data_IF_735939782189
#
_entry.id   IF_735939782189
#
_cell.length_a   1.000
_cell.length_b   1.000
_cell.length_c   1.000
_cell.angle_alpha   90.00
_cell.angle_beta   90.00
_cell.angle_gamma   90.00
#
_symmetry.space_group_name_H-M   'P 1'
#
loop_
_entity.id
_entity.type
_entity.pdbx_description
1 polymer ?
#
# COMPACT_ATOMS: atom_id res chain seq x y z
N UNK A 1 29.83 -0.24 1.76
CA UNK A 1 28.80 -0.80 1.15
C UNK A 1 29.27 -0.60 -0.66
N UNK A 2 29.28 -1.20 -1.53
CA UNK A 2 29.77 -0.93 -2.87
C UNK A 2 28.73 -1.23 -4.11
N UNK A 3 28.71 -0.55 -5.06
CA UNK A 3 27.58 0.08 -5.97
C UNK A 3 27.61 -1.83 -6.48
N UNK A 4 27.93 -2.60 -6.61
CA UNK A 4 28.10 -3.85 -6.84
C UNK A 4 27.02 -4.82 -6.00
N UNK A 5 27.48 -4.49 -4.57
CA UNK A 5 26.63 -5.20 -3.72
C UNK A 5 25.20 -4.48 -3.47
N UNK A 6 25.20 -3.31 -3.92
CA UNK A 6 23.65 -2.61 -4.26
C UNK A 6 22.74 -3.36 -5.18
N UNK A 7 23.68 -3.56 -6.32
CA UNK A 7 22.71 -3.86 -7.66
C UNK A 7 22.57 -5.28 -7.33
N UNK A 8 23.25 -5.92 -6.69
CA UNK A 8 23.30 -7.42 -6.39
C UNK A 8 21.88 -7.81 -5.21
N UNK A 9 21.82 -7.00 -4.32
CA UNK A 9 20.78 -6.52 -3.15
C UNK A 9 19.04 -6.10 -4.13
N UNK A 10 19.33 -4.99 -5.37
CA UNK A 10 18.15 -5.04 -5.78
C UNK A 10 17.60 -6.12 -7.17
N UNK A 11 17.96 -7.13 -6.86
CA UNK A 11 17.63 -8.51 -7.80
C UNK A 11 17.90 -9.89 -6.55
N UNK A 12 17.84 -9.60 -5.86
CA UNK A 12 18.14 -10.70 -4.41
C UNK A 12 17.69 -10.39 -3.28
N UNK A 13 16.36 -10.85 -2.99
CA UNK A 13 15.79 -10.83 -1.59
C UNK A 13 16.58 -11.10 -0.60
N UNK A 14 16.82 -12.28 -0.62
CA UNK A 14 18.20 -12.72 0.61
C UNK A 14 19.25 -11.86 0.69
N UNK A 15 19.96 -11.40 -0.72
CA UNK A 15 20.97 -10.62 -0.66
C UNK A 15 20.63 -8.88 0.25
N UNK A 16 19.44 -8.36 -0.72
CA UNK A 16 18.62 -7.25 0.23
C UNK A 16 18.08 -7.23 1.46
N UNK A 17 17.87 -8.79 2.43
CA UNK A 17 17.30 -9.05 3.31
C UNK A 17 18.71 -8.56 4.47
N UNK A 18 19.92 -9.43 3.86
CA UNK A 18 21.52 -9.11 4.38
C UNK A 18 22.03 -8.43 4.76
N UNK A 19 21.72 -7.12 3.84
CA UNK A 19 22.64 -6.04 3.45
C UNK A 19 21.81 -4.58 4.05
N UNK A 20 19.94 -4.64 3.82
CA UNK A 20 19.57 -3.94 4.93
C UNK A 20 18.68 -3.97 5.87
N UNK A 21 19.66 -4.47 7.08
CA UNK A 21 19.38 -5.12 7.89
C UNK A 21 17.71 -4.55 9.09
N UNK A 22 18.19 -2.79 9.01
CA UNK A 22 17.17 -2.33 9.48
C UNK A 22 16.72 -0.50 8.78
N UNK A 23 15.73 -0.23 8.72
CA UNK A 23 15.10 1.00 8.11
C UNK A 23 16.34 2.46 7.87
N UNK A 24 16.99 2.43 9.27
CA UNK A 24 18.12 3.08 9.04
C UNK A 24 19.13 2.45 7.74
N UNK A 25 19.70 1.37 7.56
CA UNK A 25 20.26 1.30 6.67
C UNK A 25 20.17 1.11 5.25
N UNK A 26 18.43 1.37 5.14
CA UNK A 26 18.08 1.81 3.54
C UNK A 26 17.92 3.59 3.80
N UNK A 27 17.64 3.87 4.43
CA UNK A 27 17.79 5.53 4.83
C UNK A 27 19.46 6.25 4.27
N UNK A 28 20.33 5.36 5.14
CA UNK A 28 21.18 5.83 5.07
C UNK A 28 22.38 5.60 3.66
N UNK A 29 21.77 4.60 3.06
CA UNK A 29 22.05 3.98 1.78
C UNK A 29 21.77 4.79 0.57
N UNK A 30 20.32 5.17 1.03
CA UNK A 30 19.65 6.03 -0.09
C UNK A 30 20.18 7.54 0.40
N UNK A 31 20.71 7.71 1.25
CA UNK A 31 21.91 9.13 1.10
C UNK A 31 23.03 9.25 0.92
N UNK A 32 23.72 7.97 0.67
CA UNK A 32 24.56 7.85 0.44
C UNK A 32 25.02 7.66 -1.37
N UNK A 33 24.12 6.99 -2.37
CA UNK A 33 23.95 6.74 -3.50
C UNK A 33 22.63 7.58 -3.63
N UNK A 34 22.73 8.67 -4.02
CA UNK A 34 21.08 9.28 -4.17
C UNK A 34 20.29 8.78 -5.74
N UNK A 35 21.26 8.72 -6.62
CA UNK A 35 20.89 8.50 -7.81
C UNK A 35 20.42 6.65 -7.92
N UNK A 36 20.50 5.93 -7.08
CA UNK A 36 20.08 4.73 -6.80
C UNK A 36 18.59 4.61 -5.34
N UNK A 37 18.26 5.91 -4.89
CA UNK A 37 16.97 6.46 -3.94
C UNK A 37 15.75 5.86 -4.38
N UNK A 38 15.40 6.04 -5.81
CA UNK A 38 14.15 5.26 -6.25
C UNK A 38 14.13 3.98 -6.63
N UNK A 39 15.17 3.59 -6.95
CA UNK A 39 15.53 1.89 -7.14
C UNK A 39 14.81 1.31 -6.04
N UNK A 40 16.14 1.63 -4.84
CA UNK A 40 15.71 1.65 -3.55
C UNK A 40 14.12 1.32 -2.47
N UNK A 41 13.70 2.84 -3.07
CA UNK A 41 12.21 2.74 -2.01
C UNK A 41 11.27 2.46 -3.27
N UNK A 42 11.27 2.26 -4.29
CA UNK A 42 10.59 1.21 -5.67
C UNK A 42 10.81 -0.40 -4.98
N UNK A 43 12.27 -0.60 -5.01
CA UNK A 43 12.21 -2.30 -4.36
C UNK A 43 11.49 -2.63 -3.35
N UNK A 44 11.58 -2.00 -2.68
CA UNK A 44 10.99 -2.09 -0.75
C UNK A 44 9.44 -1.89 -1.02
N UNK A 45 8.74 -0.90 -2.04
CA UNK A 45 7.55 -0.81 -1.85
C UNK A 45 6.57 -2.21 -2.84
N UNK A 46 7.76 -2.71 -3.80
CA UNK A 46 7.19 -3.84 -4.39
C UNK A 46 7.37 -4.80 -3.99
N UNK A 47 8.04 -5.06 -2.85
CA UNK A 47 8.07 -6.34 -2.24
C UNK A 47 7.53 -6.42 -0.68
N UNK A 48 6.20 -6.83 -0.65
CA UNK A 48 5.49 -6.46 0.49
C UNK A 48 5.90 -7.25 1.89
N UNK A 49 7.09 -8.40 1.68
CA UNK A 49 7.61 -9.10 2.60
C UNK A 49 8.95 -7.89 3.26
N UNK A 50 9.32 -7.10 2.34
CA UNK A 50 10.48 -5.98 2.60
C UNK A 50 10.19 -4.79 3.25
N UNK A 51 8.80 -4.71 2.78
CA UNK A 51 8.45 -3.77 3.13
C UNK A 51 8.14 -3.49 4.83
N UNK A 52 7.31 -5.12 5.13
CA UNK A 52 7.23 -5.42 6.04
C UNK A 52 7.77 -5.46 7.98
N UNK A 53 9.31 -6.02 6.99
CA UNK A 53 10.04 -6.17 8.20
C UNK A 53 11.05 -4.81 7.96
N UNK A 54 10.50 -4.00 6.93
CA UNK A 54 11.74 -2.83 7.21
C UNK A 54 10.83 -1.57 8.05
N UNK A 55 9.88 -1.40 7.63
CA UNK A 55 8.02 -0.69 8.11
C UNK A 55 7.69 -1.66 9.53
N UNK A 56 7.98 -1.75 10.27
CA UNK A 56 7.41 -2.50 11.43
C UNK A 56 6.50 -1.30 12.73
N UNK A 57 6.59 0.14 12.18
CA UNK A 57 6.06 0.77 13.21
C UNK A 57 5.74 2.20 12.45
N UNK A 58 4.75 3.15 12.66
CA UNK A 58 4.51 3.73 11.83
C UNK A 58 5.63 5.18 12.05
N UNK A 59 6.27 4.73 13.29
CA UNK A 59 7.69 5.56 13.35
C UNK A 59 8.15 5.82 12.67
N UNK A 60 8.41 4.76 11.75
CA UNK A 60 9.47 4.24 10.81
C UNK A 60 9.24 4.78 9.66
N UNK A 61 8.07 5.67 9.54
CA UNK A 61 7.98 6.61 8.17
C UNK A 61 7.67 7.64 8.33
N UNK A 62 7.88 8.65 9.78
CA UNK A 62 8.13 9.64 10.38
C UNK A 62 8.72 10.71 10.00
N UNK A 63 8.55 12.18 10.03
CA UNK A 63 9.05 13.03 9.10
C UNK A 63 10.96 13.17 9.76
N UNK A 64 11.60 12.32 10.47
CA UNK A 64 12.86 12.22 11.23
C UNK A 64 13.20 10.82 11.02
N UNK A 65 12.90 10.38 10.07
CA UNK A 65 13.14 9.07 8.96
C UNK A 65 13.10 8.91 7.97
N UNK A 66 12.33 8.58 7.16
CA UNK A 66 12.01 8.88 5.72
C UNK A 66 11.54 10.33 5.41
N UNK A 67 10.84 10.58 5.71
CA UNK A 67 9.69 11.93 5.41
C UNK A 67 10.50 12.93 5.86
N UNK A 68 11.46 13.35 6.52
CA UNK A 68 12.06 14.88 6.34
C UNK A 68 13.40 14.49 5.60
N UNK A 69 13.74 13.06 5.29
CA UNK A 69 15.07 13.17 4.40
C UNK A 69 14.36 13.32 3.06
N UNK A 70 13.29 12.17 2.72
CA UNK A 70 13.24 11.75 1.10
C UNK A 70 11.86 12.04 1.32
N UNK A 71 11.07 13.20 1.38
CA UNK A 71 9.90 13.57 0.86
C UNK A 71 8.93 13.10 0.42
N UNK A 72 10.15 13.26 -0.91
CA UNK A 72 8.91 12.70 -2.12
C UNK A 72 8.30 11.40 -2.61
N UNK A 73 9.15 10.09 -1.53
CA UNK A 73 8.91 8.93 -1.08
C UNK A 73 7.63 8.85 -0.25
N UNK A 74 7.20 9.72 0.38
CA UNK A 74 5.89 9.54 1.59
C UNK A 74 4.88 9.05 0.85
N UNK A 75 4.69 10.05 0.13
CA UNK A 75 3.16 9.29 -1.14
C UNK A 75 3.18 7.46 -1.05
N UNK A 76 4.04 7.40 -1.75
CA UNK A 76 4.36 6.01 -2.05
C UNK A 76 4.42 5.26 -1.07
N UNK A 77 4.95 5.48 0.01
CA UNK A 77 4.68 4.61 1.30
C UNK A 77 3.49 4.61 2.24
N UNK A 78 3.18 5.70 2.19
CA UNK A 78 1.40 5.83 3.04
C UNK A 78 0.68 5.13 1.59
N UNK A 79 0.25 5.40 0.65
CA UNK A 79 -0.13 4.19 -0.50
C UNK A 79 0.12 2.69 -0.23
N UNK A 80 1.73 2.17 -0.16
CA UNK A 80 1.74 0.84 0.21
C UNK A 80 1.11 0.45 1.25
N UNK A 81 1.57 1.01 2.34
CA UNK A 81 0.90 1.19 3.87
C UNK A 81 -0.72 0.83 3.30
N UNK A 82 -1.24 1.28 2.70
CA UNK A 82 -3.08 1.35 2.58
C UNK A 82 -3.06 0.15 1.23
N UNK A 83 -2.41 -0.52 0.31
CA UNK A 83 -2.30 -1.33 -0.71
C UNK A 83 -3.17 -2.55 -0.05
N UNK A 84 -3.05 -2.68 1.10
CA UNK A 84 -3.20 -3.93 2.12
C UNK A 84 -3.94 -3.77 3.28
N UNK A 85 -4.65 -4.33 4.03
CA UNK A 85 -5.42 -4.12 5.17
C UNK A 85 -4.54 -4.54 6.01
N UNK A 86 -3.92 -5.30 6.19
CA UNK A 86 -3.05 -6.26 6.91
C UNK A 86 -1.96 -5.56 7.20
N UNK A 87 -1.22 -4.85 5.68
CA UNK A 87 -0.06 -3.82 6.22
C UNK A 87 -0.98 -2.99 7.12
N UNK A 88 -2.21 -2.07 6.95
CA UNK A 88 -2.53 -1.11 7.36
C UNK A 88 -2.83 -1.17 8.94
N UNK A 89 -3.37 -2.56 9.12
CA UNK A 89 -3.22 -2.79 10.50
C UNK A 89 -2.21 -3.14 11.48
N UNK A 90 -1.04 -3.92 10.48
CA UNK A 90 0.16 -3.91 11.11
C UNK A 90 0.97 -2.38 11.28
N UNK A 91 0.90 -1.44 10.91
CA UNK A 91 1.82 -0.20 10.67
C UNK A 91 0.80 0.82 11.37
N UNK A 92 -0.44 0.81 11.20
CA UNK A 92 -1.50 2.08 11.52
C UNK A 92 -2.28 1.22 12.84
N UNK A 93 -1.83 0.89 13.87
CA UNK A 93 -2.43 0.32 15.53
C UNK A 93 -3.88 0.93 15.83
N UNK A 94 -3.25 2.06 15.73
CA UNK A 94 -4.93 3.05 16.62
C UNK A 94 -4.77 4.23 16.18
N UNK A 95 -5.53 5.66 16.68
CA UNK A 95 -5.76 6.40 16.38
C UNK A 95 -4.58 7.05 16.34
N UNK A 96 -3.53 7.27 17.32
CA UNK A 96 -2.28 7.58 17.60
C UNK A 96 -1.28 7.89 16.26
N UNK A 97 -1.20 6.33 15.83
CA UNK A 97 -0.64 6.24 14.34
C UNK A 97 -1.76 6.93 13.09
N UNK A 98 -2.72 6.57 13.17
CA UNK A 98 -3.64 7.60 12.10
C UNK A 98 -3.19 9.06 12.42
N UNK A 99 -2.90 9.53 13.55
CA UNK A 99 -2.71 11.35 13.71
C UNK A 99 -1.20 11.05 13.41
N UNK A 100 -0.04 10.71 13.37
CA UNK A 100 1.10 10.64 12.84
C UNK A 100 0.98 10.48 11.26
N UNK A 101 0.49 9.92 10.57
CA UNK A 101 0.23 9.71 9.19
C UNK A 101 -0.47 11.06 9.15
N UNK A 102 -1.76 11.55 9.27
CA UNK A 102 -2.31 12.73 9.13
C UNK A 102 -1.36 13.88 9.45
N UNK A 103 -0.29 13.80 10.37
CA UNK A 103 0.89 15.08 10.79
C UNK A 103 1.54 14.90 9.26
N UNK A 104 2.39 13.79 8.95
CA UNK A 104 3.08 13.40 7.74
C UNK A 104 2.24 14.83 6.61
N UNK A 105 0.63 13.64 6.26
CA UNK A 105 0.30 14.56 5.17
C UNK A 105 0.72 15.88 5.25
N UNK A 106 0.15 16.45 6.41
CA UNK A 106 0.12 18.20 7.10
C UNK A 106 1.39 18.75 6.75
N UNK A 107 2.46 17.70 7.11
CA UNK A 107 4.02 18.57 6.33
C UNK A 107 4.85 18.51 5.52
N UNK A 108 4.05 18.11 4.80
CA UNK A 108 4.50 17.59 3.13
C UNK A 108 3.44 18.32 2.29
N UNK A 109 4.10 19.50 1.61
CA UNK A 109 3.75 20.55 0.71
C UNK A 109 2.77 19.71 -0.55
N UNK A 110 3.13 18.65 -1.13
CA UNK A 110 2.21 17.64 -2.26
C UNK A 110 1.45 16.94 -1.69
N UNK A 111 1.48 16.47 -0.68
CA UNK A 111 0.34 15.29 -0.21
C UNK A 111 -0.44 16.27 0.36
N UNK A 112 -0.71 17.55 1.36
CA UNK A 112 -1.36 19.03 1.24
C UNK A 112 -2.79 18.99 0.42
N UNK A 113 -1.92 19.09 -0.77
CA UNK A 113 -2.67 19.12 -1.84
C UNK A 113 -3.40 18.00 -3.40
N UNK A 114 -2.86 16.69 -2.67
CA UNK A 114 -2.81 15.38 -3.51
C UNK A 114 -4.70 15.42 -3.65
N UNK A 115 -4.39 15.03 -4.91
CA UNK A 115 -6.38 14.81 -4.87
C UNK A 115 -6.22 13.09 -4.89
N UNK A 116 -5.18 12.29 -4.54
CA UNK A 116 -4.84 11.55 -4.26
C UNK A 116 -6.16 10.26 -3.45
N UNK A 117 -6.98 9.98 -3.76
CA UNK A 117 -8.38 9.23 -3.00
C UNK A 117 -7.88 8.79 -1.33
N UNK A 118 -6.90 8.11 -1.35
CA UNK A 118 -5.95 7.44 -0.15
C UNK A 118 -5.97 8.42 0.61
N UNK A 119 -5.12 9.55 0.30
CA UNK A 119 -4.16 10.62 0.96
C UNK A 119 -5.52 11.54 1.04
N UNK A 120 -6.52 11.80 0.78
CA UNK A 120 -8.12 12.29 0.66
C UNK A 120 -8.53 11.57 2.14
N UNK A 121 -8.56 10.51 1.93
CA UNK A 121 -9.69 9.69 3.09
C UNK A 121 -8.60 9.70 4.42
N UNK A 122 -7.29 9.52 4.00
CA UNK A 122 -6.49 9.44 5.32
C UNK A 122 -6.37 11.24 6.04
N UNK A 123 -6.66 11.81 5.56
CA UNK A 123 -6.84 13.18 6.00
C UNK A 123 -8.13 13.46 6.52
N UNK A 124 -9.13 13.31 6.15
CA UNK A 124 -10.54 13.46 6.02
C UNK A 124 -11.29 12.38 6.81
N UNK A 125 -10.61 11.18 7.86
CA UNK A 125 -11.14 10.30 8.09
C UNK A 125 -11.15 11.13 9.88
N UNK A 126 -12.44 10.76 10.52
CA UNK A 126 -12.10 11.56 12.08
C UNK A 126 -11.49 10.24 13.28
N UNK A 127 -11.31 8.86 12.46
CA UNK A 127 -10.29 7.92 13.32
C UNK A 127 -10.50 7.00 12.69
N UNK A 128 -9.18 5.85 13.70
CA UNK A 128 -8.73 4.74 12.95
C UNK A 128 -9.62 3.60 12.40
N UNK A 129 -11.05 3.45 12.88
CA UNK A 129 -11.73 2.87 12.25
C UNK A 129 -12.58 2.80 10.68
N UNK A 130 -12.88 4.46 11.06
CA UNK A 130 -13.19 5.11 9.70
C UNK A 130 -11.99 4.79 8.85
N UNK A 131 -10.98 5.02 8.67
CA UNK A 131 -9.60 4.97 7.92
C UNK A 131 -9.55 3.36 7.09
N UNK A 132 -9.54 2.34 8.73
CA UNK A 132 -9.46 1.06 8.54
C UNK A 132 -10.24 0.45 7.32
N UNK A 133 -12.04 1.13 7.90
CA UNK A 133 -12.67 0.31 6.95
C UNK A 133 -12.46 1.35 5.51
N UNK A 134 -12.48 2.23 5.33
CA UNK A 134 -12.39 2.70 3.87
C UNK A 134 -11.22 1.72 3.06
N UNK A 135 -9.71 1.70 3.65
CA UNK A 135 -9.05 1.02 3.55
C UNK A 135 -9.24 -0.53 2.85
N UNK A 136 -10.19 -0.99 3.87
CA UNK A 136 -10.85 -2.22 3.83
C UNK A 136 -11.91 -2.68 2.40
N UNK A 137 -12.85 -1.62 2.04
CA UNK A 137 -13.06 -1.13 1.32
C UNK A 137 -13.19 -0.97 0.01
N UNK A 138 -11.77 -0.34 -0.24
CA UNK A 138 -11.32 -0.50 -1.81
C UNK A 138 -10.30 -1.47 -1.90
N UNK A 139 -10.09 -2.62 -1.27
CA UNK A 139 -9.50 -3.63 -1.85
C UNK A 139 -10.50 -4.55 -2.66
N UNK A 140 -11.84 -4.51 -1.73
CA UNK A 140 -12.87 -5.14 -2.08
C UNK A 140 -12.99 -4.70 -3.20
N UNK A 141 -13.60 -3.43 -3.31
CA UNK A 141 -13.31 -2.87 -4.72
C UNK A 141 -12.69 -3.05 -5.84
N UNK A 142 -11.26 -3.34 -5.38
CA UNK A 142 -10.48 -3.45 -6.46
C UNK A 142 -10.48 -5.09 -6.87
N UNK A 143 -10.61 -5.90 -5.81
CA UNK A 143 -10.60 -7.06 -6.34
C UNK A 143 -11.80 -7.85 -6.92
N UNK A 144 -12.79 -7.04 -6.92
CA UNK A 144 -14.53 -7.08 -7.49
C UNK A 144 -14.30 -6.69 -8.46
N UNK A 145 -13.71 -5.82 -9.43
CA UNK A 145 -13.22 -5.12 -10.42
C UNK A 145 -12.12 -5.51 -11.32
N UNK A 146 -11.02 -5.88 -10.56
CA UNK A 146 -10.59 -7.13 -11.60
C UNK A 146 -10.80 -8.62 -11.99
N UNK A 147 -11.49 -9.41 -11.02
CA UNK A 147 -12.68 -10.31 -11.06
C UNK A 147 -13.94 -9.78 -12.09
N UNK A 148 -14.13 -8.63 -12.12
CA UNK A 148 -15.06 -8.72 -13.48
C UNK A 148 -14.59 -7.93 -14.66
N UNK A 149 -13.25 -7.77 -14.83
CA UNK A 149 -12.33 -7.88 -16.23
C UNK A 149 -12.41 -9.29 -16.59
N UNK A 150 -11.83 -9.97 -15.51
CA UNK A 150 -11.46 -11.42 -15.96
C UNK A 150 -12.82 -12.22 -16.27
N UNK A 151 -13.61 -12.37 -15.72
CA UNK A 151 -15.13 -12.55 -16.27
C UNK A 151 -15.17 -12.08 -17.36
N UNK A 152 -15.22 -10.93 -18.10
CA UNK A 152 -15.22 -10.46 -19.44
C UNK A 152 -14.47 -10.64 -20.08
N UNK A 153 -13.53 -11.11 -19.77
CA UNK A 153 -12.29 -11.31 -20.85
C UNK A 153 -13.17 -12.61 -21.82
N UNK A 154 -13.30 -12.17 -23.04
CA UNK A 154 -13.97 -13.23 -23.96
C UNK A 154 -13.08 -14.46 -24.42
N UNK A 155 -11.42 -14.76 -24.00
CA UNK A 155 -11.02 -15.78 -24.28
C UNK A 155 -11.41 -16.55 -23.07
N UNK A 156 -12.33 -16.54 -22.24
CA UNK A 156 -12.66 -17.75 -21.04
C UNK A 156 -13.50 -18.74 -21.48
N UNK A 157 -13.62 -19.84 -20.78
CA UNK A 157 -14.87 -20.87 -21.83
C UNK A 157 -16.05 -21.36 -20.67
N UNK A 158 -15.92 -19.70 -20.24
CA UNK A 158 -17.22 -19.81 -19.35
C UNK A 158 -18.87 -19.23 -19.81
N UNK A 159 -19.59 -19.73 -19.78
CA UNK A 159 -21.07 -18.85 -20.52
C UNK A 159 -21.56 -17.98 -19.99
N UNK A 160 -22.14 -17.40 -20.66
CA UNK A 160 -22.56 -15.76 -20.17
C UNK A 160 -23.39 -15.62 -18.94
N UNK A 161 -24.43 -17.10 -18.81
CA UNK A 161 -25.11 -16.92 -17.32
C UNK A 161 -24.37 -17.79 -16.38
N UNK A 162 -23.24 -18.27 -16.44
CA UNK A 162 -22.38 -18.41 -15.38
C UNK A 162 -21.44 -16.99 -14.97
N UNK A 163 -20.74 -16.58 -16.15
CA UNK A 163 -20.14 -15.26 -15.84
C UNK A 163 -20.99 -14.09 -14.92
N UNK A 164 -22.54 -13.71 -15.10
CA UNK A 164 -23.49 -13.02 -14.56
C UNK A 164 -23.86 -13.61 -13.13
N UNK A 165 -24.14 -14.68 -12.73
CA UNK A 165 -24.65 -15.03 -11.62
C UNK A 165 -23.18 -15.16 -10.75
N UNK A 166 -21.73 -15.11 -11.15
CA UNK A 166 -20.53 -14.80 -10.43
C UNK A 166 -20.73 -13.32 -10.23
N UNK A 167 -20.77 -12.50 -11.02
CA UNK A 167 -20.86 -11.32 -10.66
C UNK A 167 -22.08 -10.22 -9.78
N UNK A 168 -22.98 -11.20 -9.98
CA UNK A 168 -24.01 -10.71 -9.30
C UNK A 168 -23.58 -11.00 -7.59
N UNK A 169 -23.44 -12.35 -7.45
CA UNK A 169 -22.68 -12.87 -6.28
C UNK A 169 -22.18 -11.71 -5.48
N UNK A 170 -20.96 -11.55 -6.45
CA UNK A 170 -19.56 -10.55 -5.80
C UNK A 170 -20.30 -8.99 -5.48
N UNK A 171 -21.49 -8.47 -6.15
CA UNK A 171 -21.87 -6.95 -6.55
C UNK A 171 -22.84 -6.87 -5.03
N UNK A 172 -22.90 -8.29 -4.20
CA UNK A 172 -23.54 -8.02 -2.66
C UNK A 172 -25.05 -7.77 -3.17
N UNK A 173 -26.21 -7.76 -4.81
CA UNK A 173 -27.16 -8.03 -4.76
C UNK A 173 -27.82 -9.27 -4.21
N UNK A 174 -28.05 -9.28 -2.96
CA UNK A 174 -28.60 -10.71 -2.69
C UNK A 174 -30.14 -11.26 -3.92
N UNK A 175 -29.71 -12.03 -4.57
CA UNK A 175 -30.91 -12.28 -4.97
C UNK A 175 -31.98 -12.58 -4.10
N UNK A 176 -33.51 -11.12 -3.83
CA UNK A 176 -33.93 -12.30 -3.37
C UNK A 176 -35.14 -12.74 -4.66
N UNK A 177 -35.17 -14.22 -4.86
CA UNK A 177 -35.53 -14.99 -5.44
C UNK A 177 -37.40 -14.66 -5.32
N UNK A 178 -37.90 -14.33 -6.06
CA UNK A 178 -39.52 -14.18 -5.63
C UNK A 178 -40.07 -15.75 -5.59
N UNK A 179 -40.86 -15.94 -4.67
CA UNK A 179 -41.47 -17.54 -4.48
C UNK A 179 -41.80 -17.50 -5.56
N UNK A 180 -41.26 -18.90 -6.21
CA UNK A 180 -42.24 -20.14 -7.04
C UNK A 180 -43.28 -21.00 -5.83
N UNK A 181 -44.74 -19.79 -5.80
CA UNK A 181 -45.89 -21.24 -5.56
C UNK A 181 -45.53 -22.58 -6.45
#
# INVERSE_FOLDING_TARGET
>A
MTEDQLSKALNDDIAFTNLFKYISDLRDTASQFPHRADALFQYVTDHPNQFIRLFKYISDLRVTTIAGQFPQYVKTLIKTTCKDPALFDQIIKNDSGLSEIKTMISNNDELKKSSDPIITILRGAPDFQTARSFVKRQMVDAKNAKLGLFLNNKQWPLSRDTRNEILEFISGDTITKPGSR
#
